data_IF_812274027067
#
_entry.id   IF_812274027067
#
_cell.length_a   1.000
_cell.length_b   1.000
_cell.length_c   1.000
_cell.angle_alpha   90.00
_cell.angle_beta   90.00
_cell.angle_gamma   90.00
#
_symmetry.space_group_name_H-M   'P 1'
#
loop_
_entity.id
_entity.type
_entity.pdbx_description
1 polymer ?
#
# COMPACT_ATOMS: atom_id res chain seq x y z
N UNK A 1 60.93 -32.19 -7.61
CA UNK A 1 60.53 -30.99 -7.71
C UNK A 1 59.41 -30.46 -8.02
N UNK A 2 58.47 -29.87 -7.20
CA UNK A 2 57.04 -29.98 -7.10
C UNK A 2 57.08 -28.15 -7.48
N UNK A 3 55.63 -28.09 -8.63
CA UNK A 3 55.43 -27.13 -9.52
C UNK A 3 53.97 -27.20 -9.98
N UNK A 4 53.11 -26.21 -8.55
CA UNK A 4 51.92 -26.69 -8.54
C UNK A 4 51.37 -25.57 -9.26
N UNK A 5 50.63 -26.17 -10.05
CA UNK A 5 49.87 -25.39 -11.31
C UNK A 5 48.50 -24.96 -10.94
N UNK A 6 48.54 -23.66 -10.09
CA UNK A 6 47.22 -23.29 -9.70
C UNK A 6 46.26 -23.13 -10.77
N UNK A 7 45.24 -23.04 -10.82
CA UNK A 7 43.70 -23.63 -11.22
C UNK A 7 42.77 -22.19 -10.77
N UNK A 8 42.98 -21.06 -11.27
CA UNK A 8 42.49 -20.06 -10.95
C UNK A 8 41.08 -20.83 -11.08
N UNK A 9 40.17 -20.42 -10.33
CA UNK A 9 38.85 -20.51 -10.61
C UNK A 9 37.33 -19.39 -10.93
N UNK A 10 37.50 -18.86 -11.70
CA UNK A 10 36.82 -17.57 -11.77
C UNK A 10 35.25 -17.75 -11.47
N UNK A 11 34.78 -17.57 -9.82
CA UNK A 11 33.31 -17.87 -9.83
C UNK A 11 32.74 -16.64 -10.58
N UNK A 12 32.07 -16.74 -11.23
CA UNK A 12 31.31 -15.78 -12.15
C UNK A 12 29.94 -16.15 -11.54
N UNK A 13 29.87 -15.04 -10.20
CA UNK A 13 28.71 -14.67 -9.75
C UNK A 13 27.50 -14.27 -10.63
N UNK A 14 26.48 -15.34 -10.91
CA UNK A 14 25.24 -14.75 -11.62
C UNK A 14 24.39 -14.19 -10.98
N UNK A 15 24.33 -12.65 -11.51
CA UNK A 15 23.81 -11.51 -10.82
C UNK A 15 22.35 -11.77 -11.28
N UNK A 16 21.72 -12.34 -10.39
CA UNK A 16 20.19 -12.43 -10.26
C UNK A 16 19.74 -10.81 -10.63
N UNK A 17 18.94 -10.58 -11.35
CA UNK A 17 17.90 -9.47 -11.95
C UNK A 17 17.47 -8.87 -10.34
N UNK A 18 17.35 -7.60 -9.83
CA UNK A 18 16.61 -7.35 -8.68
C UNK A 18 15.21 -7.00 -9.68
N UNK A 19 14.17 -7.47 -9.16
CA UNK A 19 12.50 -6.95 -9.70
C UNK A 19 12.48 -5.46 -9.04
N UNK A 20 13.32 -4.67 -9.82
CA UNK A 20 12.43 -3.11 -9.51
C UNK A 20 11.24 -2.77 -9.33
N UNK A 21 10.70 -2.31 -7.74
CA UNK A 21 9.26 -2.14 -7.49
C UNK A 21 8.91 -1.11 -8.85
N UNK A 22 7.49 -1.83 -9.79
CA UNK A 22 6.95 -0.62 -10.74
C UNK A 22 5.77 -0.28 -9.99
N UNK A 23 5.38 1.18 -10.82
CA UNK A 23 4.11 2.04 -10.07
C UNK A 23 3.35 1.09 -11.57
N UNK A 24 2.41 -0.02 -10.10
CA UNK A 24 1.07 -0.40 -10.54
C UNK A 24 -0.39 0.55 -11.11
N UNK A 25 -0.30 1.57 -10.45
CA UNK A 25 -1.62 2.24 -10.90
C UNK A 25 -1.87 3.40 -9.25
N UNK A 26 -2.79 4.07 -9.65
CA UNK A 26 -3.33 5.21 -8.55
C UNK A 26 -4.89 5.50 -8.39
N UNK A 27 -5.71 5.59 -7.41
CA UNK A 27 -6.79 5.65 -7.31
C UNK A 27 -7.38 6.89 -5.95
N UNK A 28 -8.30 7.76 -6.30
CA UNK A 28 -8.47 8.43 -5.09
C UNK A 28 -9.97 8.12 -4.54
N UNK A 29 -9.60 8.33 -3.49
CA UNK A 29 -11.03 7.70 -2.02
C UNK A 29 -10.85 8.92 -0.86
N UNK A 30 -12.76 8.97 -0.29
CA UNK A 30 -12.60 9.63 0.59
C UNK A 30 -12.97 9.13 2.05
N UNK A 31 -12.18 9.08 2.81
CA UNK A 31 -11.44 8.36 4.31
C UNK A 31 -12.90 8.90 4.82
N UNK A 32 -13.80 8.29 5.21
CA UNK A 32 -14.94 8.95 6.44
C UNK A 32 -15.10 7.90 7.51
N UNK A 33 -16.56 7.98 8.01
CA UNK A 33 -15.85 7.20 9.38
C UNK A 33 -16.39 5.60 9.64
N UNK A 34 -17.13 5.37 9.15
CA UNK A 34 -16.94 3.73 8.53
C UNK A 34 -15.64 3.49 8.32
N UNK A 35 -14.62 4.09 7.43
CA UNK A 35 -13.49 3.45 7.21
C UNK A 35 -12.52 3.20 8.53
N UNK A 36 -13.06 4.32 10.11
CA UNK A 36 -12.33 4.65 10.60
C UNK A 36 -12.29 3.85 12.01
N UNK A 37 -13.60 2.69 11.67
CA UNK A 37 -13.78 1.66 12.38
C UNK A 37 -13.64 0.42 11.75
N UNK A 38 -13.69 -0.98 12.77
CA UNK A 38 -13.47 -1.98 12.30
C UNK A 38 -14.91 -2.67 12.10
N UNK A 39 -14.98 -3.90 11.47
CA UNK A 39 -16.39 -4.84 11.21
C UNK A 39 -17.17 -5.13 12.54
N UNK A 40 -16.31 -4.86 13.98
CA UNK A 40 -16.99 -4.51 14.77
C UNK A 40 -17.47 -3.18 15.78
N UNK A 41 -17.28 -2.40 14.96
CA UNK A 41 -17.48 -0.84 14.73
C UNK A 41 -16.22 -0.16 15.78
N UNK A 42 -15.37 -0.81 16.10
CA UNK A 42 -14.63 -0.67 16.86
C UNK A 42 -13.91 0.36 16.68
N UNK A 43 -13.05 1.58 16.89
CA UNK A 43 -12.26 2.16 16.45
C UNK A 43 -10.87 2.34 16.19
N UNK A 44 -10.16 2.51 15.06
CA UNK A 44 -9.41 2.16 14.12
C UNK A 44 -8.04 3.21 14.75
N UNK A 45 -6.89 2.62 15.78
CA UNK A 45 -5.90 3.86 15.75
C UNK A 45 -4.55 3.36 15.01
N UNK A 46 -4.65 2.84 14.02
CA UNK A 46 -3.68 3.32 12.77
C UNK A 46 -4.09 3.62 11.57
N UNK A 47 -3.80 4.68 11.57
CA UNK A 47 -3.75 4.91 9.64
C UNK A 47 -3.96 4.25 8.45
N UNK A 48 -3.00 2.99 7.98
CA UNK A 48 -2.68 2.43 7.31
C UNK A 48 -3.80 1.12 7.18
N UNK A 49 -4.01 0.68 8.50
CA UNK A 49 -5.67 -0.03 9.15
C UNK A 49 -6.67 0.44 8.86
N UNK A 50 -6.68 1.96 8.64
CA UNK A 50 -8.14 2.70 7.98
C UNK A 50 -8.30 2.86 6.30
N UNK A 51 -7.14 2.64 5.62
CA UNK A 51 -6.73 2.40 4.43
C UNK A 51 -7.72 0.50 4.13
N UNK A 52 -7.35 0.04 4.71
CA UNK A 52 -7.74 -1.08 4.39
C UNK A 52 -8.93 -1.43 4.75
N UNK A 53 -9.39 -0.99 5.75
CA UNK A 53 -10.67 -0.89 5.97
C UNK A 53 -11.57 0.22 4.87
N UNK A 54 -11.20 0.77 4.19
CA UNK A 54 -11.29 1.81 3.19
C UNK A 54 -11.50 0.72 1.82
N UNK A 55 -10.21 0.03 1.73
CA UNK A 55 -10.73 -0.62 0.68
C UNK A 55 -11.56 -2.06 0.87
N UNK A 56 -11.88 -2.60 2.20
CA UNK A 56 -12.76 -3.27 1.99
C UNK A 56 -14.28 -3.19 2.11
N UNK A 57 -14.18 -1.62 2.59
CA UNK A 57 -15.90 -1.32 2.25
C UNK A 57 -15.91 -0.91 1.01
N UNK A 58 -15.02 -0.65 0.28
CA UNK A 58 -15.22 -0.06 -1.24
C UNK A 58 -15.71 -1.65 -1.93
N UNK A 59 -14.68 -2.49 -1.74
CA UNK A 59 -14.68 -3.89 -3.00
C UNK A 59 -15.41 -5.06 -1.44
N UNK A 60 -15.73 -5.20 -0.75
CA UNK A 60 -15.86 -6.34 0.09
C UNK A 60 -17.79 -5.56 0.34
N UNK A 61 -17.89 -4.66 1.06
CA UNK A 61 -19.22 -3.83 1.38
C UNK A 61 -20.33 -3.62 0.82
N UNK A 62 -19.28 -2.80 -0.42
CA UNK A 62 -20.18 -1.93 -1.71
C UNK A 62 -20.32 -0.72 -0.97
N UNK A 63 -19.67 0.21 0.14
CA UNK A 63 -19.57 1.09 1.18
C UNK A 63 -18.66 2.19 0.13
N UNK A 64 -19.31 2.82 -0.42
CA UNK A 64 -18.41 4.02 -1.32
C UNK A 64 -19.37 5.98 -1.04
N UNK A 65 -18.56 6.49 -1.55
CA UNK A 65 -18.26 7.78 -1.67
C UNK A 65 -18.44 8.56 -2.80
N UNK A 66 -18.99 10.06 -2.58
CA UNK A 66 -18.89 10.61 -3.78
C UNK A 66 -17.31 10.92 -4.38
N UNK A 67 -16.59 10.82 -5.13
CA UNK A 67 -15.22 10.86 -6.26
C UNK A 67 -14.59 9.56 -5.90
N UNK A 68 -14.98 8.52 -4.86
CA UNK A 68 -14.35 6.88 -5.09
C UNK A 68 -14.00 6.50 -5.73
N UNK A 69 -12.57 6.44 -6.60
CA UNK A 69 -12.19 4.92 -7.51
C UNK A 69 -12.39 3.92 -7.09
N UNK A 70 -12.11 2.95 -8.08
CA UNK A 70 -11.94 1.40 -8.06
C UNK A 70 -10.44 1.22 -8.28
N UNK A 71 -10.07 0.33 -8.27
CA UNK A 71 -8.85 -0.69 -8.17
C UNK A 71 -8.60 -1.66 -8.21
N UNK A 72 -7.97 -2.32 -9.42
CA UNK A 72 -8.07 -4.03 -9.87
C UNK A 72 -6.96 -4.54 -8.46
N UNK A 73 -6.53 -4.01 -7.53
CA UNK A 73 -5.66 -4.60 -6.78
C UNK A 73 -5.79 -5.25 -5.72
N UNK A 74 -7.15 -4.75 -4.96
CA UNK A 74 -7.58 -4.75 -3.58
C UNK A 74 -8.53 -5.35 -3.41
N UNK A 75 -9.86 -6.02 -4.50
CA UNK A 75 -10.44 -6.26 -5.04
C UNK A 75 -10.75 -7.67 -3.91
N UNK A 76 -9.92 -8.75 -3.43
CA UNK A 76 -9.31 -10.21 -2.39
C UNK A 76 -9.22 -9.66 -1.21
N UNK A 77 -9.75 -9.96 -0.13
CA UNK A 77 -9.06 -10.24 1.44
C UNK A 77 -8.17 -10.55 1.43
N UNK A 78 -7.05 -10.77 0.85
CA UNK A 78 -5.44 -11.58 0.54
C UNK A 78 -4.67 -10.02 0.32
N UNK A 79 -5.23 -9.51 -1.18
CA UNK A 79 -4.55 -8.32 -1.03
C UNK A 79 -4.90 -7.34 -0.67
N UNK A 80 -5.97 -6.86 0.37
CA UNK A 80 -6.48 -6.07 1.06
C UNK A 80 -5.55 -6.37 2.48
N UNK A 81 -5.00 -7.30 3.05
CA UNK A 81 -4.66 -7.70 4.25
C UNK A 81 -2.28 -6.95 4.18
N UNK A 82 -2.56 -6.71 2.64
CA UNK A 82 -1.25 -6.55 2.57
C UNK A 82 -0.55 -4.74 2.82
N UNK A 83 -1.85 -4.16 2.99
CA UNK A 83 -2.21 -3.14 3.01
C UNK A 83 -1.25 -2.33 4.28
N UNK A 84 -1.64 -2.52 5.74
CA UNK A 84 -0.99 -2.06 6.48
C UNK A 84 0.68 -2.31 6.90
N UNK A 85 0.91 -2.91 6.07
CA UNK A 85 2.43 -3.58 5.70
C UNK A 85 3.25 -2.93 5.19
N UNK A 86 2.41 -2.29 4.13
CA UNK A 86 3.29 -1.66 3.10
C UNK A 86 2.92 -0.18 2.69
N UNK A 87 1.87 0.02 3.34
CA UNK A 87 1.23 1.73 3.37
C UNK A 87 2.21 2.53 4.08
N UNK A 88 2.41 3.57 3.35
CA UNK A 88 3.48 5.02 3.61
C UNK A 88 2.71 6.25 3.57
N UNK A 89 2.61 7.80 4.67
CA UNK A 89 2.58 8.55 3.70
C UNK A 89 3.47 9.32 3.14
N UNK A 90 3.20 10.02 2.12
CA UNK A 90 4.13 11.01 2.02
C UNK A 90 4.48 12.23 2.44
N UNK A 91 5.75 12.16 2.61
CA UNK A 91 6.23 13.79 3.12
C UNK A 91 5.17 14.90 2.61
N UNK A 92 4.78 15.32 3.88
CA UNK A 92 4.13 17.04 3.39
C UNK A 92 2.78 16.63 3.73
N UNK A 93 2.20 15.12 4.30
CA UNK A 93 0.90 14.91 4.38
C UNK A 93 0.64 14.02 5.85
N UNK A 94 1.53 14.42 6.74
CA UNK A 94 1.00 13.59 7.95
C UNK A 94 0.20 14.14 8.70
N UNK A 95 -0.31 15.29 8.55
CA UNK A 95 -1.46 15.69 9.26
C UNK A 95 -2.85 15.63 8.35
N UNK A 96 -2.83 14.58 7.62
CA UNK A 96 -3.87 13.64 6.67
C UNK A 96 -3.76 12.45 7.98
N UNK A 97 -3.20 11.99 8.43
CA UNK A 97 -3.07 10.62 9.21
C UNK A 97 -4.01 11.34 10.81
N UNK A 98 -3.31 12.26 11.29
CA UNK A 98 -3.77 13.21 12.72
C UNK A 98 -5.18 13.47 12.19
N UNK A 99 -5.47 13.69 11.34
CA UNK A 99 -7.19 14.25 11.34
C UNK A 99 -7.88 12.86 11.43
N UNK A 100 -7.62 11.99 10.52
CA UNK A 100 -8.58 10.67 10.03
C UNK A 100 -8.54 9.95 11.35
N UNK A 101 -7.25 9.80 12.24
CA UNK A 101 -7.20 9.47 13.96
C UNK A 101 -8.54 9.95 14.40
N UNK A 102 -8.21 11.04 14.25
CA UNK A 102 -9.16 12.31 14.77
C UNK A 102 -10.65 11.98 14.61
N UNK A 103 -11.21 11.59 13.83
CA UNK A 103 -12.62 11.46 13.54
C UNK A 103 -12.56 12.57 12.22
N UNK A 104 -12.43 13.09 11.42
CA UNK A 104 -11.98 13.91 10.66
C UNK A 104 -11.50 13.36 9.26
N UNK A 105 -12.63 13.37 8.24
CA UNK A 105 -12.64 13.19 7.20
C UNK A 105 -11.41 13.43 6.18
N UNK A 106 -11.26 12.78 5.19
CA UNK A 106 -9.89 13.29 4.18
C UNK A 106 -10.47 13.03 2.99
N UNK A 107 -9.80 13.33 1.74
CA UNK A 107 -9.65 13.04 0.28
C UNK A 107 -8.38 12.36 0.28
N UNK A 108 -8.10 11.29 -0.58
CA UNK A 108 -6.52 10.78 -0.16
C UNK A 108 -6.26 10.34 -1.42
N UNK A 109 -5.26 10.33 -2.01
CA UNK A 109 -4.66 10.02 -3.44
C UNK A 109 -3.77 8.89 -2.36
N UNK A 110 -3.97 7.59 -3.55
CA UNK A 110 -2.79 6.65 -3.63
C UNK A 110 -2.41 6.17 -4.52
N UNK A 111 -0.73 5.69 -4.32
CA UNK A 111 0.12 5.67 -5.73
C UNK A 111 0.03 3.81 -5.20
N UNK A 112 0.09 3.33 -5.59
CA UNK A 112 0.57 1.33 -5.54
C UNK A 112 1.84 0.98 -6.85
N UNK A 113 2.64 0.79 -5.63
CA UNK A 113 3.88 0.25 -6.96
C UNK A 113 4.09 -1.13 -6.14
N UNK A 114 4.70 -1.86 -6.85
CA UNK A 114 4.68 -3.43 -6.69
C UNK A 114 5.39 -4.44 -7.81
N UNK A 115 5.83 -5.60 -7.38
CA UNK A 115 6.39 -6.18 -7.85
C UNK A 115 5.72 -7.57 -8.89
N UNK A 116 5.84 -8.11 -9.67
CA UNK A 116 4.91 -9.24 -10.75
C UNK A 116 3.20 -9.23 -10.31
N UNK A 117 3.19 -7.58 -10.04
CA UNK A 117 1.69 -7.42 -9.95
C UNK A 117 1.05 -7.87 -8.50
N UNK A 118 1.91 -7.67 -7.53
CA UNK A 118 1.89 -7.46 -6.31
C UNK A 118 2.27 -6.40 -5.60
N UNK A 119 0.88 -5.50 -5.09
CA UNK A 119 1.32 -4.40 -4.30
C UNK A 119 2.39 -4.72 -3.29
N UNK A 120 3.47 -4.12 -3.28
CA UNK A 120 4.20 -4.01 -1.96
C UNK A 120 5.12 -2.40 -1.26
N UNK A 121 4.34 -1.70 -2.28
CA UNK A 121 4.25 -0.24 -1.55
C UNK A 121 2.94 0.72 -2.34
N UNK A 122 2.25 1.37 -0.98
CA UNK A 122 1.29 2.43 -1.03
C UNK A 122 2.13 3.59 -0.54
N UNK A 123 2.00 4.79 -1.39
CA UNK A 123 2.00 5.97 -1.01
C UNK A 123 0.86 6.84 -1.03
N UNK A 124 0.76 7.17 0.45
CA UNK A 124 -0.47 8.29 0.45
C UNK A 124 -0.20 9.60 0.51
N UNK A 125 -0.93 10.59 0.03
CA UNK A 125 -0.95 11.99 0.36
C UNK A 125 -2.16 12.55 0.63
N UNK A 126 -3.11 13.94 0.75
CA UNK A 126 -3.89 14.90 0.73
C UNK A 126 -3.99 14.23 -1.15
N UNK A 127 -5.61 14.74 -1.80
CA UNK A 127 -5.93 14.59 -2.63
C UNK A 127 -6.52 16.36 -2.72
N UNK A 128 -5.96 16.21 -4.16
CA UNK A 128 -6.54 17.80 -4.57
C UNK A 128 -7.59 17.68 -5.13
N UNK A 129 -9.02 18.21 -4.31
CA UNK A 129 -10.47 18.04 -5.20
C UNK A 129 -10.58 19.50 -6.02
#
# INVERSE_FOLDING_TARGET
>A
MMRIVSLCLTACMLAVPAAAQQFMGEYYTSIQAEDMRNSRGQPLRDFCAIVQQDRANYHGFGIRHDGDQGDPFFTTPEMRARIVGSCYLMSGSEYVAEWVLTGRPRYIWVRIFGVNGVPTALWVSEGAG
#
